data_IF_089738183226
#
_entry.id   IF_089738183226
#
_cell.length_a   1.000
_cell.length_b   1.000
_cell.length_c   1.000
_cell.angle_alpha   90.00
_cell.angle_beta   90.00
_cell.angle_gamma   90.00
#
_symmetry.space_group_name_H-M   'P 1'
#
loop_
_entity.id
_entity.type
_entity.pdbx_description
1 polymer ?
#
# COMPACT_ATOMS: atom_id res chain seq x y z
N UNK A 1 -55.31 -44.34 -7.48
CA UNK A 1 -55.03 -43.54 -7.53
C UNK A 1 -53.65 -43.71 -5.89
N UNK A 2 -52.14 -43.17 -6.72
CA UNK A 2 -51.83 -43.74 -7.54
C UNK A 2 -50.21 -44.48 -6.10
N UNK A 3 -49.55 -45.24 -6.36
CA UNK A 3 -48.38 -45.84 -7.31
C UNK A 3 -47.28 -45.26 -7.16
N UNK A 4 -46.34 -45.84 -6.88
CA UNK A 4 -44.85 -45.53 -7.40
C UNK A 4 -44.02 -44.07 -7.36
N UNK A 5 -42.45 -43.66 -7.24
CA UNK A 5 -41.27 -45.52 -6.87
C UNK A 5 -40.60 -44.63 -6.40
N UNK A 6 -39.60 -45.43 -6.11
CA UNK A 6 -38.08 -45.12 -5.67
C UNK A 6 -37.77 -44.16 -7.17
N UNK A 7 -36.36 -43.15 -6.92
CA UNK A 7 -35.39 -43.55 -7.41
C UNK A 7 -33.99 -43.02 -6.73
N UNK A 8 -32.91 -43.60 -7.05
CA UNK A 8 -31.34 -42.75 -6.22
C UNK A 8 -31.09 -41.57 -7.10
N UNK A 9 -30.43 -40.54 -6.68
CA UNK A 9 -29.96 -39.88 -7.64
C UNK A 9 -28.55 -39.60 -6.79
N UNK A 10 -27.34 -39.74 -7.07
CA UNK A 10 -26.33 -39.45 -6.38
C UNK A 10 -25.83 -37.83 -6.40
N UNK A 11 -26.01 -37.62 -5.40
CA UNK A 11 -25.01 -36.60 -4.98
C UNK A 11 -23.86 -36.96 -5.03
N UNK A 12 -23.13 -36.76 -6.00
CA UNK A 12 -21.49 -36.92 -6.52
C UNK A 12 -21.29 -35.80 -5.03
N UNK A 13 -20.17 -36.41 -4.09
CA UNK A 13 -19.43 -35.83 -3.75
C UNK A 13 -18.34 -35.41 -4.76
N UNK A 14 -18.32 -34.37 -5.26
CA UNK A 14 -17.39 -33.33 -5.74
C UNK A 14 -17.50 -32.14 -4.58
N UNK A 15 -16.14 -32.60 -3.84
CA UNK A 15 -15.87 -31.58 -2.45
C UNK A 15 -14.70 -30.72 -3.66
N UNK A 16 -15.55 -30.19 -4.21
CA UNK A 16 -14.65 -28.99 -5.18
C UNK A 16 -14.66 -28.27 -3.54
N UNK A 17 -13.24 -28.16 -3.08
CA UNK A 17 -13.25 -27.39 -1.65
C UNK A 17 -13.44 -25.78 -2.56
N UNK A 18 -14.24 -24.87 -2.52
CA UNK A 18 -14.62 -23.61 -3.16
C UNK A 18 -12.87 -22.78 -2.59
N UNK A 19 -12.31 -21.80 -3.07
CA UNK A 19 -11.44 -21.81 -2.70
C UNK A 19 -12.08 -20.51 -2.01
N UNK A 20 -11.32 -19.93 -0.96
CA UNK A 20 -11.49 -19.25 -0.53
C UNK A 20 -10.75 -18.21 -0.95
N UNK A 21 -11.56 -16.42 -0.92
CA UNK A 21 -10.66 -15.22 -1.01
C UNK A 21 -12.13 -14.16 -1.19
N UNK A 22 -10.80 -12.96 -0.61
CA UNK A 22 -11.39 -12.10 0.10
C UNK A 22 -10.80 -10.90 -1.25
N UNK A 23 -11.62 -9.94 -1.78
CA UNK A 23 -11.21 -9.20 -2.12
C UNK A 23 -10.79 -7.43 -1.52
N UNK A 24 -9.60 -7.28 -1.78
CA UNK A 24 -9.38 -5.94 -0.98
C UNK A 24 -8.88 -4.55 -1.81
N UNK A 25 -9.97 -3.31 -2.33
CA UNK A 25 -9.63 -2.69 -2.97
C UNK A 25 -8.33 -1.70 -2.31
N UNK A 26 -7.51 -1.18 -3.54
CA UNK A 26 -6.59 -0.04 -2.33
C UNK A 26 -6.98 1.44 -3.60
N UNK A 27 -6.74 1.62 -4.82
CA UNK A 27 -6.85 2.97 -5.80
C UNK A 27 -7.60 3.06 -6.36
N UNK A 28 -9.24 2.93 -6.00
CA UNK A 28 -9.97 4.00 -7.13
C UNK A 28 -10.06 5.19 -6.90
N UNK A 29 -9.16 5.96 -5.84
CA UNK A 29 -9.36 7.58 -4.88
C UNK A 29 -8.48 8.30 -5.68
N UNK A 30 -7.41 8.17 -6.66
CA UNK A 30 -5.85 9.27 -6.88
C UNK A 30 -6.53 10.57 -7.90
N UNK A 31 -7.61 10.43 -7.93
CA UNK A 31 -8.53 12.35 -8.60
C UNK A 31 -10.01 12.15 -7.23
N UNK A 32 -10.01 11.21 -6.25
CA UNK A 32 -11.79 11.48 -6.30
C UNK A 32 -11.31 11.58 -4.33
N UNK A 33 -11.41 12.79 -3.69
CA UNK A 33 -11.00 12.62 -2.02
C UNK A 33 -12.70 11.70 -1.70
N UNK A 34 -12.54 10.79 -0.24
CA UNK A 34 -13.34 9.82 0.21
C UNK A 34 -14.48 9.90 -0.06
N UNK A 35 -15.01 9.40 -1.56
CA UNK A 35 -16.09 9.29 -2.17
C UNK A 35 -16.18 7.55 -2.16
N UNK A 36 -16.40 6.80 -1.07
CA UNK A 36 -16.61 5.89 -0.99
C UNK A 36 -18.30 5.26 -1.32
N UNK A 37 -18.56 4.90 -2.97
CA UNK A 37 -19.73 4.27 -3.01
C UNK A 37 -20.54 5.11 -4.11
N UNK A 38 -19.68 5.72 -5.08
CA UNK A 38 -20.21 6.49 -6.09
C UNK A 38 -20.55 6.14 -7.36
N UNK A 39 -21.67 6.66 -7.97
CA UNK A 39 -22.72 5.97 -9.10
C UNK A 39 -22.32 7.30 -10.11
N UNK A 40 -21.16 7.67 -10.09
CA UNK A 40 -20.90 9.08 -10.79
C UNK A 40 -19.85 8.34 -11.41
N UNK A 41 -19.64 8.80 -13.07
CA UNK A 41 -19.12 8.27 -14.15
C UNK A 41 -17.54 8.41 -14.19
N UNK A 42 -16.20 7.91 -13.92
CA UNK A 42 -15.29 8.05 -13.99
C UNK A 42 -14.60 8.78 -15.01
N UNK A 43 -13.77 9.87 -15.05
CA UNK A 43 -13.40 10.41 -16.14
C UNK A 43 -12.25 9.51 -17.14
N UNK A 44 -12.75 9.30 -17.66
CA UNK A 44 -11.96 8.27 -18.60
C UNK A 44 -11.55 9.09 -19.73
N UNK A 45 -11.21 10.45 -19.90
CA UNK A 45 -10.04 10.90 -20.25
C UNK A 45 -9.06 11.46 -19.76
N UNK A 46 -9.27 11.30 -18.05
CA UNK A 46 -8.08 11.08 -17.20
C UNK A 46 -7.78 9.17 -17.14
N UNK A 47 -6.44 8.91 -17.38
CA UNK A 47 -6.10 7.43 -17.22
C UNK A 47 -6.43 7.39 -15.53
N UNK A 48 -7.35 6.51 -15.62
CA UNK A 48 -7.53 5.94 -14.35
C UNK A 48 -6.80 4.58 -13.45
N UNK A 49 -5.81 5.00 -12.95
CA UNK A 49 -5.24 3.71 -12.35
C UNK A 49 -6.21 2.59 -11.14
N UNK A 50 -6.30 1.56 -11.45
CA UNK A 50 -6.97 0.75 -10.47
C UNK A 50 -6.54 -0.49 -9.64
N UNK A 51 -6.03 -0.72 -9.05
CA UNK A 51 -6.25 -1.86 -8.15
C UNK A 51 -6.71 -2.41 -7.09
N UNK A 52 -5.96 -3.82 -6.97
CA UNK A 52 -6.73 -4.52 -5.76
C UNK A 52 -6.11 -5.90 -5.52
N UNK A 53 -6.49 -6.48 -4.16
CA UNK A 53 -6.08 -7.84 -3.74
C UNK A 53 -7.01 -8.68 -4.04
N UNK A 54 -5.95 -10.06 -3.90
CA UNK A 54 -6.89 -11.29 -3.60
C UNK A 54 -6.36 -11.80 -2.57
N UNK A 55 -6.58 -11.84 -1.34
CA UNK A 55 -6.20 -11.89 0.29
C UNK A 55 -6.54 -14.15 0.17
N UNK A 56 -5.78 -14.90 0.69
CA UNK A 56 -6.38 -15.79 0.59
C UNK A 56 -6.27 -16.64 2.07
N UNK A 57 -7.62 -16.54 2.85
CA UNK A 57 -7.73 -16.48 4.22
C UNK A 57 -7.09 -18.29 4.63
N UNK A 58 -7.19 -19.35 3.96
CA UNK A 58 -6.96 -20.44 4.38
C UNK A 58 -5.09 -20.57 4.11
N UNK A 59 -4.28 -19.23 3.00
CA UNK A 59 -2.91 -19.82 3.62
C UNK A 59 -2.69 -18.31 4.79
N UNK A 60 -2.15 -18.77 5.95
CA UNK A 60 -1.07 -17.83 7.17
C UNK A 60 -1.02 -16.31 6.70
N UNK A 61 -1.14 -15.21 7.41
CA UNK A 61 -0.55 -14.29 6.63
C UNK A 61 1.10 -14.18 6.48
N UNK A 62 1.52 -13.64 5.71
CA UNK A 62 3.08 -13.58 5.52
C UNK A 62 3.48 -14.71 5.05
N UNK A 63 2.69 -16.00 4.70
CA UNK A 63 3.36 -16.97 3.56
C UNK A 63 3.26 -16.55 2.35
N UNK A 64 3.85 -17.70 1.39
CA UNK A 64 3.82 -17.40 -0.09
C UNK A 64 2.39 -17.85 -0.56
N UNK A 65 2.26 -16.50 -1.26
CA UNK A 65 0.70 -16.95 -2.05
C UNK A 65 -0.64 -16.36 -1.17
N UNK A 66 0.23 -15.76 -0.37
CA UNK A 66 -1.43 -15.67 1.02
C UNK A 66 -2.16 -14.02 0.20
N UNK A 67 -1.92 -13.30 -0.70
CA UNK A 67 -2.52 -12.37 -1.57
C UNK A 67 -1.95 -12.77 -2.60
N UNK A 68 -2.56 -12.15 -3.88
CA UNK A 68 -2.30 -11.96 -5.37
C UNK A 68 -2.84 -10.52 -5.53
N UNK A 69 -1.90 -9.71 -6.34
CA UNK A 69 -1.55 -8.18 -6.48
C UNK A 69 -2.39 -7.83 -7.81
N UNK A 70 -3.40 -7.31 -7.96
CA UNK A 70 -3.50 -7.30 -9.46
C UNK A 70 -3.89 -5.57 -9.82
N UNK A 71 -3.73 -4.74 -11.16
CA UNK A 71 -3.87 -3.98 -11.68
C UNK A 71 -4.50 -3.33 -13.01
N UNK A 72 -5.12 -2.70 -13.62
CA UNK A 72 -5.73 -2.22 -14.24
C UNK A 72 -5.94 -1.05 -14.29
N UNK A 73 -5.36 -0.42 -15.76
CA UNK A 73 -5.85 1.14 -16.20
C UNK A 73 -7.04 1.48 -16.91
N UNK A 74 -8.42 2.40 -16.74
CA UNK A 74 -9.04 2.36 -17.52
C UNK A 74 -9.06 3.49 -18.26
N UNK A 75 -9.45 3.63 -19.61
CA UNK A 75 -8.76 4.92 -20.30
C UNK A 75 -10.06 4.74 -21.27
N UNK A 76 -10.45 6.21 -21.85
CA UNK A 76 -11.80 6.24 -23.10
C UNK A 76 -11.05 5.39 -24.20
N UNK A 77 -12.17 5.42 -25.46
CA UNK A 77 -11.48 5.02 -26.62
C UNK A 77 -10.85 5.75 -27.53
N UNK A 78 -10.72 7.67 -26.84
CA UNK A 78 -9.84 8.44 -27.92
C UNK A 78 -8.30 7.97 -27.54
N UNK A 79 -7.92 7.76 -26.04
CA UNK A 79 -7.11 7.82 -25.31
C UNK A 79 -6.01 6.30 -25.80
N UNK A 80 -7.19 5.08 -26.10
CA UNK A 80 -6.98 3.73 -26.67
C UNK A 80 -6.08 4.14 -27.50
N UNK A 81 -6.83 4.83 -28.84
CA UNK A 81 -6.57 5.28 -30.15
C UNK A 81 -4.98 5.98 -29.79
N UNK A 82 -5.10 6.87 -29.00
CA UNK A 82 -3.52 7.27 -28.99
C UNK A 82 -2.56 6.40 -28.53
N UNK A 83 -2.48 5.45 -27.71
CA UNK A 83 -1.59 4.79 -27.52
C UNK A 83 -1.97 3.63 -27.90
N UNK A 84 -2.43 3.09 -28.88
CA UNK A 84 -2.19 2.04 -30.05
C UNK A 84 -2.68 0.89 -29.17
N UNK A 85 -3.92 0.92 -28.44
CA UNK A 85 -4.63 -0.09 -27.32
C UNK A 85 -6.16 0.04 -28.52
N UNK A 86 -6.60 -1.62 -28.26
CA UNK A 86 -7.76 -2.17 -29.08
C UNK A 86 -9.22 -1.60 -28.66
N UNK A 87 -10.05 -1.21 -29.03
CA UNK A 87 -11.13 -1.12 -28.53
C UNK A 87 -11.66 -2.26 -27.51
N UNK A 88 -11.40 -3.57 -27.81
CA UNK A 88 -12.01 -4.44 -26.99
C UNK A 88 -10.51 -4.07 -25.41
N UNK A 89 -10.04 -3.38 -25.50
CA UNK A 89 -8.38 -3.47 -24.35
C UNK A 89 -8.13 -4.54 -24.58
N UNK A 90 -6.68 -4.34 -23.79
CA UNK A 90 -5.35 -5.35 -23.58
C UNK A 90 -5.07 -5.67 -22.04
N UNK A 91 -4.50 -6.90 -21.84
CA UNK A 91 -3.27 -7.38 -20.71
C UNK A 91 -3.47 -5.56 -19.82
N UNK A 92 -3.60 -5.51 -18.51
CA UNK A 92 -3.78 -3.85 -18.02
C UNK A 92 -4.52 -2.39 -18.36
N UNK A 93 -5.51 -2.82 -19.72
CA UNK A 93 -6.17 -1.78 -19.79
C UNK A 93 -7.43 -1.99 -20.11
N UNK A 94 -8.89 -1.91 -19.61
CA UNK A 94 -9.90 -1.35 -20.07
C UNK A 94 -10.65 0.09 -20.94
N UNK A 95 -11.13 -0.53 -21.97
CA UNK A 95 -11.13 0.40 -22.71
C UNK A 95 -12.75 0.75 -22.72
N UNK A 96 -13.04 2.29 -22.04
CA UNK A 96 -14.33 2.07 -21.88
C UNK A 96 -14.90 3.52 -22.76
N UNK A 97 -16.27 3.29 -23.75
CA UNK A 97 -17.22 3.81 -24.45
C UNK A 97 -17.50 5.31 -23.91
N UNK A 98 -18.22 4.97 -22.16
CA UNK A 98 -18.87 6.10 -22.08
C UNK A 98 -18.17 5.97 -20.35
N UNK A 99 -18.57 7.11 -19.37
CA UNK A 99 -18.24 6.97 -18.04
C UNK A 99 -18.08 5.76 -17.42
N UNK A 100 -17.48 5.32 -16.86
CA UNK A 100 -17.74 3.73 -16.27
C UNK A 100 -17.52 4.28 -14.26
N UNK A 101 -18.86 3.56 -13.80
CA UNK A 101 -18.77 4.22 -12.54
C UNK A 101 -17.52 3.03 -11.88
N UNK A 102 -17.08 3.57 -10.15
CA UNK A 102 -16.79 2.80 -9.40
C UNK A 102 -17.40 1.00 -9.54
N UNK A 103 -18.44 1.01 -9.07
CA UNK A 103 -19.21 -0.19 -9.09
C UNK A 103 -19.34 -1.19 -10.00
N UNK A 104 -19.58 -0.72 -11.41
CA UNK A 104 -19.24 -0.87 -12.63
C UNK A 104 -18.11 -1.55 -12.72
N UNK A 105 -16.75 -1.33 -12.54
CA UNK A 105 -15.69 -2.12 -12.34
C UNK A 105 -15.49 -2.96 -11.28
N UNK A 106 -16.06 -2.63 -10.34
CA UNK A 106 -16.16 -3.76 -9.08
C UNK A 106 -16.78 -4.87 -9.84
N UNK A 107 -17.83 -4.40 -10.30
CA UNK A 107 -18.66 -6.02 -10.90
C UNK A 107 -17.97 -6.26 -12.16
N UNK A 108 -17.35 -5.91 -12.98
CA UNK A 108 -16.55 -6.74 -13.86
C UNK A 108 -15.23 -7.62 -13.20
N UNK A 109 -14.79 -6.48 -12.37
CA UNK A 109 -13.68 -7.44 -11.81
C UNK A 109 -14.60 -8.58 -10.72
N UNK A 110 -15.04 -8.97 -10.22
CA UNK A 110 -15.81 -9.86 -9.21
C UNK A 110 -16.18 -11.04 -10.30
N UNK A 111 -17.26 -10.46 -11.18
CA UNK A 111 -17.37 -11.51 -12.34
C UNK A 111 -16.00 -12.14 -12.83
N UNK A 112 -15.13 -11.56 -13.37
CA UNK A 112 -14.26 -12.18 -13.89
C UNK A 112 -13.32 -13.10 -13.05
N UNK A 113 -13.04 -12.91 -11.43
CA UNK A 113 -12.53 -13.32 -10.67
C UNK A 113 -13.41 -14.74 -10.13
N UNK A 114 -15.06 -14.77 -10.03
CA UNK A 114 -15.84 -16.09 -9.87
C UNK A 114 -15.45 -16.72 -10.87
N UNK A 115 -15.49 -16.24 -12.31
CA UNK A 115 -15.18 -17.07 -13.32
C UNK A 115 -13.80 -17.96 -13.52
N UNK A 116 -12.72 -16.99 -12.80
CA UNK A 116 -11.27 -18.05 -12.98
C UNK A 116 -11.22 -18.75 -11.99
N UNK A 117 -11.90 -18.60 -10.94
CA UNK A 117 -11.95 -19.66 -9.61
C UNK A 117 -12.63 -20.77 -9.74
N UNK A 118 -13.73 -20.45 -11.14
CA UNK A 118 -14.94 -21.65 -11.52
C UNK A 118 -14.08 -22.98 -12.26
N UNK A 119 -12.84 -22.24 -12.89
CA UNK A 119 -12.54 -22.97 -14.06
C UNK A 119 -11.41 -23.67 -13.40
N UNK A 120 -10.68 -23.61 -12.50
CA UNK A 120 -9.82 -24.33 -12.07
C UNK A 120 -9.42 -24.44 -10.38
N UNK A 121 -8.09 -24.88 -10.00
CA UNK A 121 -7.44 -24.83 -9.38
C UNK A 121 -6.45 -22.78 -8.73
N UNK A 122 -6.68 -22.35 -7.62
CA UNK A 122 -5.83 -20.93 -7.35
C UNK A 122 -4.63 -20.34 -8.82
N UNK A 123 -3.44 -21.69 -8.61
CA UNK A 123 -2.92 -21.34 -9.83
C UNK A 123 -3.34 -21.02 -11.29
N UNK A 124 -4.17 -21.79 -11.44
CA UNK A 124 -4.54 -21.36 -13.32
C UNK A 124 -5.66 -20.18 -13.08
N UNK A 125 -6.46 -20.07 -11.93
CA UNK A 125 -7.22 -18.65 -11.75
C UNK A 125 -5.95 -17.83 -11.34
N UNK A 126 -5.71 -17.66 -11.17
CA UNK A 126 -4.27 -16.51 -11.50
C UNK A 126 -3.86 -16.10 -12.53
N UNK A 127 -2.98 -17.23 -13.27
CA UNK A 127 -2.74 -17.32 -14.55
C UNK A 127 -4.31 -16.63 -15.22
N UNK A 128 -5.24 -17.08 -15.51
CA UNK A 128 -6.64 -16.99 -16.15
C UNK A 128 -6.90 -15.06 -15.77
N UNK A 129 -6.45 -14.24 -14.65
CA UNK A 129 -6.99 -13.17 -14.31
C UNK A 129 -5.78 -12.72 -14.86
N UNK A 130 -4.42 -12.92 -15.20
CA UNK A 130 -3.09 -12.63 -15.32
C UNK A 130 -3.08 -11.72 -16.48
N UNK A 131 -4.04 -12.26 -17.45
CA UNK A 131 -4.55 -12.23 -19.33
C UNK A 131 -5.36 -10.45 -19.05
N UNK A 132 -6.29 -10.56 -18.19
CA UNK A 132 -6.85 -9.16 -17.87
C UNK A 132 -6.15 -7.99 -17.56
N UNK A 133 -5.85 -8.44 -15.95
CA UNK A 133 -5.05 -7.47 -15.14
C UNK A 133 -3.95 -7.75 -15.28
N UNK A 134 -3.15 -6.90 -15.19
CA UNK A 134 -1.73 -6.75 -14.74
C UNK A 134 -1.31 -8.00 -13.27
N UNK A 135 -1.18 -8.94 -13.10
CA UNK A 135 -1.11 -9.60 -12.17
C UNK A 135 0.77 -9.31 -11.24
N UNK A 136 0.93 -8.28 -10.69
CA UNK A 136 1.83 -7.98 -9.87
C UNK A 136 2.65 -9.07 -9.37
N UNK A 137 2.72 -10.05 -10.15
CA UNK A 137 3.20 -11.47 -9.49
C UNK A 137 4.75 -11.46 -8.57
N UNK A 138 5.38 -9.88 -8.89
CA UNK A 138 6.80 -10.15 -8.17
C UNK A 138 6.15 -9.37 -7.10
N UNK A 139 5.78 -10.23 -5.77
CA UNK A 139 6.16 -9.58 -4.74
C UNK A 139 7.41 -10.48 -4.01
N UNK A 140 8.53 -9.69 -3.90
CA UNK A 140 9.73 -10.03 -3.90
C UNK A 140 10.07 -9.96 -2.12
N UNK A 141 8.72 -9.68 -1.20
CA UNK A 141 9.20 -9.56 0.06
C UNK A 141 10.17 -11.12 0.20
N UNK A 142 9.32 -11.85 -0.08
CA UNK A 142 10.65 -13.64 0.08
C UNK A 142 11.88 -13.23 0.18
N UNK A 143 12.19 -12.60 -0.38
CA UNK A 143 13.89 -11.95 -0.35
C UNK A 143 14.30 -11.63 0.81
N UNK A 144 13.31 -10.57 1.32
CA UNK A 144 14.20 -10.07 3.03
C UNK A 144 13.40 -10.86 4.28
N UNK A 145 12.82 -11.89 3.73
CA UNK A 145 12.03 -12.71 5.01
C UNK A 145 13.82 -13.22 6.05
N UNK A 146 14.79 -13.45 5.01
CA UNK A 146 15.82 -13.60 5.98
C UNK A 146 16.49 -12.60 6.49
N UNK A 147 16.01 -11.03 6.70
CA UNK A 147 16.55 -10.09 7.08
C UNK A 147 15.33 -9.56 8.13
N UNK A 148 14.40 -10.61 8.67
CA UNK A 148 13.53 -9.93 9.87
C UNK A 148 14.08 -10.32 11.30
N UNK A 149 13.96 -9.31 11.87
CA UNK A 149 14.05 -9.64 13.37
C UNK A 149 13.02 -10.07 14.38
N UNK A 150 13.12 -10.21 15.47
CA UNK A 150 11.83 -10.03 16.31
C UNK A 150 11.58 -8.72 16.10
N UNK A 151 9.94 -8.45 16.53
CA UNK A 151 9.00 -7.17 17.14
C UNK A 151 9.93 -6.77 18.34
N UNK A 152 10.25 -7.40 19.32
CA UNK A 152 11.08 -6.59 20.39
C UNK A 152 12.15 -6.34 19.74
N UNK A 153 13.68 -6.94 19.10
CA UNK A 153 14.39 -6.67 18.96
C UNK A 153 14.61 -5.40 18.24
N UNK A 154 13.38 -5.54 16.88
CA UNK A 154 13.15 -3.90 16.09
C UNK A 154 12.81 -3.13 17.15
N UNK A 155 11.85 -2.94 18.32
CA UNK A 155 11.55 -1.50 18.84
C UNK A 155 12.64 -1.35 19.92
N UNK A 156 13.69 -2.41 20.22
CA UNK A 156 14.70 -2.05 21.19
C UNK A 156 15.92 -1.11 20.03
N UNK A 157 16.07 -1.77 18.46
CA UNK A 157 16.79 -1.26 17.84
C UNK A 157 16.31 0.12 17.32
N UNK A 158 15.14 0.66 17.09
CA UNK A 158 14.42 1.56 16.94
C UNK A 158 14.59 2.71 17.94
N UNK A 159 14.59 1.84 19.66
CA UNK A 159 14.74 3.12 20.26
C UNK A 159 16.09 3.56 20.70
N UNK A 160 17.14 3.01 20.65
CA UNK A 160 18.35 2.91 20.58
C UNK A 160 18.84 4.07 19.37
N UNK A 161 18.31 3.55 18.17
CA UNK A 161 19.07 4.00 16.86
C UNK A 161 18.42 5.80 16.90
N UNK A 162 17.32 5.73 17.25
CA UNK A 162 16.64 7.42 17.31
C UNK A 162 16.75 7.70 19.31
N UNK A 163 17.48 7.56 19.62
CA UNK A 163 17.79 7.93 21.30
C UNK A 163 17.94 9.91 21.28
N UNK A 164 18.88 9.89 20.51
CA UNK A 164 18.83 11.34 20.85
C UNK A 164 18.61 12.26 19.87
N UNK A 165 17.65 12.08 18.84
CA UNK A 165 17.15 12.39 17.64
C UNK A 165 16.45 14.28 18.81
N UNK A 166 16.60 14.77 18.34
CA UNK A 166 15.49 16.53 18.29
C UNK A 166 14.73 16.78 17.72
N UNK A 167 14.10 17.61 17.89
CA UNK A 167 13.15 18.44 16.47
C UNK A 167 13.98 18.94 15.79
N UNK A 168 14.32 19.63 16.54
CA UNK A 168 14.95 21.38 16.16
C UNK A 168 13.92 22.20 15.45
N UNK A 169 14.47 22.73 14.78
CA UNK A 169 12.97 23.69 13.76
C UNK A 169 12.21 23.30 12.53
N UNK A 170 12.60 21.41 12.42
CA UNK A 170 11.47 21.25 12.17
C UNK A 170 9.91 21.46 11.84
N UNK A 171 9.26 20.72 11.09
CA UNK A 171 7.81 21.30 11.03
C UNK A 171 7.36 20.29 12.05
N UNK A 172 6.26 20.44 12.93
CA UNK A 172 5.39 19.73 14.08
C UNK A 172 4.34 18.71 13.31
N UNK A 173 3.68 18.29 13.98
CA UNK A 173 2.70 17.26 13.68
C UNK A 173 1.75 18.11 13.56
N UNK A 174 1.56 19.29 14.30
CA UNK A 174 0.17 20.37 13.94
C UNK A 174 0.54 20.91 12.76
N UNK A 175 1.45 21.68 13.13
CA UNK A 175 1.95 22.49 11.83
C UNK A 175 1.30 21.43 10.67
N UNK A 176 2.05 20.66 10.56
CA UNK A 176 1.96 19.68 9.13
C UNK A 176 0.16 19.63 8.73
N UNK A 177 -0.80 18.92 9.81
CA UNK A 177 -2.20 19.19 9.67
C UNK A 177 -2.60 20.65 9.35
N UNK A 178 -2.06 21.40 9.81
CA UNK A 178 -2.54 22.79 9.69
C UNK A 178 -2.26 23.60 8.05
N UNK A 179 -1.27 22.84 7.56
CA UNK A 179 -0.71 23.43 6.17
C UNK A 179 -1.55 22.42 5.37
N UNK A 180 -1.78 21.24 5.59
CA UNK A 180 -3.09 20.71 4.77
C UNK A 180 -4.31 21.07 4.96
N UNK A 181 -5.11 21.51 6.21
CA UNK A 181 -5.66 22.32 6.11
C UNK A 181 -5.92 23.77 5.34
N UNK A 182 -4.68 24.01 4.56
CA UNK A 182 -4.49 25.09 4.18
C UNK A 182 -4.67 26.15 5.08
N UNK A 183 -4.26 26.42 6.47
CA UNK A 183 -4.46 27.42 7.30
C UNK A 183 -3.00 28.40 6.85
N UNK A 184 -3.43 30.09 7.01
CA UNK A 184 -2.50 30.89 7.41
C UNK A 184 -1.59 31.19 7.93
N UNK A 185 -0.35 31.19 7.75
CA UNK A 185 0.67 30.80 8.02
C UNK A 185 0.86 31.28 9.47
N UNK A 186 0.08 32.65 10.27
CA UNK A 186 -0.08 32.72 11.22
C UNK A 186 -0.62 31.55 12.59
N UNK A 187 -1.92 30.89 11.87
CA UNK A 187 -2.42 29.71 12.60
C UNK A 187 -1.67 28.86 12.61
N UNK A 188 -0.55 28.23 11.19
CA UNK A 188 0.79 27.39 11.28
C UNK A 188 1.63 27.36 12.20
N UNK A 189 2.22 28.38 12.63
CA UNK A 189 2.66 29.20 13.62
C UNK A 189 2.59 29.24 15.14
N UNK A 190 0.88 29.07 14.96
CA UNK A 190 -0.21 29.22 16.16
C UNK A 190 -0.03 27.45 16.89
N UNK A 191 -0.22 26.74 15.47
CA UNK A 191 -0.27 25.28 15.66
C UNK A 191 0.73 24.46 16.77
N UNK A 192 2.13 25.03 16.34
CA UNK A 192 3.39 24.45 16.68
C UNK A 192 3.41 24.34 18.25
N UNK A 193 2.49 25.40 19.17
CA UNK A 193 2.45 25.29 20.24
C UNK A 193 1.91 23.98 20.86
N UNK A 194 1.19 23.07 20.13
CA UNK A 194 0.61 22.42 20.73
C UNK A 194 1.33 21.14 20.59
N UNK A 195 2.49 21.29 19.90
CA UNK A 195 3.74 19.84 20.12
C UNK A 195 4.12 20.34 20.97
N UNK A 196 4.38 20.34 22.33
CA UNK A 196 5.18 20.53 23.47
C UNK A 196 5.83 19.70 23.32
N UNK A 197 6.26 18.19 22.89
CA UNK A 197 7.20 16.93 23.23
C UNK A 197 8.44 17.54 23.08
N UNK A 198 8.81 17.38 23.49
CA UNK A 198 10.75 17.27 23.74
C UNK A 198 11.44 15.98 23.03
N UNK A 199 11.20 14.73 23.27
CA UNK A 199 11.55 13.57 22.84
C UNK A 199 10.73 12.58 21.69
N UNK A 200 10.81 12.23 20.76
CA UNK A 200 9.90 11.65 19.97
C UNK A 200 9.00 10.35 20.85
N UNK A 201 9.27 10.10 21.72
CA UNK A 201 9.35 8.69 22.64
C UNK A 201 7.73 9.57 23.43
N UNK A 202 7.82 10.86 23.36
CA UNK A 202 6.18 11.13 24.29
C UNK A 202 5.12 12.02 23.39
N UNK A 203 5.36 12.06 21.85
CA UNK A 203 4.33 11.97 21.14
C UNK A 203 3.37 10.94 21.71
N UNK A 204 2.12 11.83 21.41
CA UNK A 204 1.01 10.95 21.97
C UNK A 204 0.34 10.13 20.81
N UNK A 205 0.09 8.80 20.80
CA UNK A 205 -0.30 7.80 20.03
C UNK A 205 -1.65 8.38 19.38
N UNK A 206 -2.23 8.89 19.83
CA UNK A 206 -3.89 9.52 19.73
C UNK A 206 -3.48 10.64 18.30
N UNK A 207 -2.23 11.72 18.42
CA UNK A 207 -2.28 12.05 17.36
C UNK A 207 -1.41 11.81 16.33
N UNK A 208 -0.70 10.26 16.61
CA UNK A 208 -0.55 9.52 15.34
C UNK A 208 -1.78 9.07 14.75
N UNK A 209 -2.75 8.70 15.58
CA UNK A 209 -3.77 8.06 14.92
C UNK A 209 -4.58 8.88 14.31
N UNK A 210 -4.90 10.38 14.95
CA UNK A 210 -6.01 10.84 14.52
C UNK A 210 -5.54 11.37 12.92
N UNK A 211 -4.17 11.94 12.75
CA UNK A 211 -3.76 12.54 12.14
C UNK A 211 -2.73 11.73 10.42
N UNK A 212 -2.81 10.74 10.11
CA UNK A 212 -2.29 9.87 9.58
C UNK A 212 -1.48 11.01 8.19
N UNK A 213 -2.22 12.29 7.85
CA UNK A 213 -1.64 12.82 6.57
C UNK A 213 -0.75 13.66 7.20
N UNK A 214 0.12 13.42 8.47
CA UNK A 214 0.87 14.96 8.83
C UNK A 214 2.05 14.49 8.46
N UNK A 215 2.62 13.54 8.07
CA UNK A 215 3.60 12.61 7.47
C UNK A 215 4.21 13.12 6.24
N UNK A 216 3.00 13.56 5.12
CA UNK A 216 3.47 14.28 3.56
C UNK A 216 3.62 15.64 4.05
N UNK A 217 3.46 16.11 4.80
CA UNK A 217 3.28 17.89 5.11
C UNK A 217 4.87 18.09 5.97
N UNK A 218 5.67 16.92 6.45
CA UNK A 218 6.64 17.04 7.36
C UNK A 218 7.95 17.59 6.30
N UNK A 219 8.89 18.70 7.09
CA UNK A 219 9.80 19.08 6.25
C UNK A 219 11.26 17.42 6.87
N UNK A 220 12.48 17.08 6.14
CA UNK A 220 12.93 16.15 6.68
C UNK A 220 13.67 15.94 7.71
N UNK A 221 13.97 17.77 8.26
CA UNK A 221 13.79 17.58 9.82
C UNK A 221 12.68 16.97 11.26
N UNK A 222 11.74 17.78 10.87
CA UNK A 222 10.15 16.80 11.40
C UNK A 222 9.71 15.53 10.90
N UNK A 223 9.98 14.90 9.61
CA UNK A 223 10.49 13.63 9.14
C UNK A 223 10.96 12.65 10.04
N UNK A 224 12.69 13.04 9.67
CA UNK A 224 13.63 12.26 10.92
C UNK A 224 12.78 12.29 12.23
N UNK A 225 12.57 13.59 13.13
CA UNK A 225 11.82 13.56 14.45
C UNK A 225 10.78 12.45 15.06
N UNK A 226 9.78 12.51 14.00
CA UNK A 226 8.38 11.85 13.96
C UNK A 226 8.63 10.32 13.36
N UNK A 227 9.80 9.85 12.51
CA UNK A 227 9.91 8.68 12.16
C UNK A 227 10.10 7.36 13.11
N UNK A 228 10.34 7.43 14.10
CA UNK A 228 11.00 6.51 15.34
C UNK A 228 9.52 6.56 15.84
N UNK A 229 8.71 7.71 16.14
CA UNK A 229 7.41 7.30 16.94
C UNK A 229 6.45 6.62 16.21
N UNK A 230 6.45 6.68 14.93
CA UNK A 230 5.41 6.29 13.83
C UNK A 230 5.73 5.20 13.64
N UNK A 231 6.99 4.59 13.83
CA UNK A 231 7.63 3.21 13.54
C UNK A 231 7.28 2.51 14.79
N UNK A 232 7.20 2.81 15.96
CA UNK A 232 7.20 2.78 17.24
C UNK A 232 5.29 2.21 17.48
N UNK A 233 4.90 2.94 16.66
CA UNK A 233 3.10 2.97 16.83
C UNK A 233 2.51 1.74 15.82
N UNK A 234 3.36 2.10 14.78
CA UNK A 234 3.10 0.81 14.01
C UNK A 234 3.79 -0.38 14.14
N UNK A 235 4.47 -0.78 15.04
CA UNK A 235 4.38 -2.13 15.55
C UNK A 235 3.53 -2.49 16.88
N UNK A 236 2.83 -1.35 16.95
CA UNK A 236 2.16 -1.74 18.26
C UNK A 236 0.68 -2.07 18.02
N UNK A 237 0.21 -1.08 16.94
CA UNK A 237 -1.65 -1.24 16.38
C UNK A 237 -1.38 -2.25 16.04
N UNK A 238 -2.86 -3.16 16.09
CA UNK A 238 -3.19 -4.33 15.67
C UNK A 238 -4.34 -3.73 14.22
N UNK A 239 -3.54 -3.27 13.58
CA UNK A 239 -4.68 -3.05 12.09
C UNK A 239 -5.83 -2.09 11.81
N UNK A 240 -5.75 -0.92 12.23
CA UNK A 240 -6.86 -0.08 11.90
C UNK A 240 -6.69 1.26 11.65
N UNK A 241 -5.28 1.62 11.29
CA UNK A 241 -5.26 3.36 11.21
C UNK A 241 -4.14 3.18 9.73
N UNK A 242 -4.16 4.50 8.84
CA UNK A 242 -3.59 4.66 7.82
C UNK A 242 -2.16 5.06 8.08
N UNK A 243 -1.92 5.17 9.24
CA UNK A 243 -0.68 5.71 9.66
C UNK A 243 0.60 4.85 9.76
N UNK A 244 0.47 3.74 9.89
CA UNK A 244 1.76 2.13 9.76
C UNK A 244 1.81 1.86 8.04
N UNK A 245 0.75 2.22 7.35
CA UNK A 245 1.01 2.35 5.91
C UNK A 245 1.75 3.40 5.00
N UNK A 246 1.30 4.82 6.08
CA UNK A 246 1.74 5.78 5.63
C UNK A 246 3.23 5.66 5.63
N UNK A 247 3.89 5.34 6.71
CA UNK A 247 5.43 5.11 7.51
C UNK A 247 6.25 4.12 6.41
N UNK A 248 5.24 3.14 6.47
CA UNK A 248 5.97 1.66 4.89
C UNK A 248 6.20 2.30 3.61
N UNK A 249 5.17 3.20 3.29
CA UNK A 249 5.48 3.90 2.17
C UNK A 249 6.26 4.96 2.17
N UNK A 250 6.62 6.08 3.15
CA UNK A 250 7.18 7.06 3.09
C UNK A 250 8.63 7.06 3.17
N UNK A 251 9.24 5.16 3.77
CA UNK A 251 10.47 4.82 3.10
C UNK A 251 10.56 4.11 2.10
N UNK A 252 9.69 3.79 1.22
CA UNK A 252 9.44 2.91 0.04
C UNK A 252 8.06 3.33 -1.04
N UNK A 253 8.36 4.83 -1.40
CA UNK A 253 7.53 5.85 -1.87
C UNK A 253 6.93 4.89 -3.19
N UNK A 254 5.94 4.62 -3.69
CA UNK A 254 5.70 4.00 -4.91
C UNK A 254 5.84 5.02 -6.04
N UNK A 255 5.33 6.17 -5.69
CA UNK A 255 5.69 7.92 -6.22
C UNK A 255 6.06 8.47 -5.31
N UNK A 256 6.99 9.46 -5.39
CA UNK A 256 6.94 10.27 -4.22
C UNK A 256 5.70 11.01 -3.77
N UNK A 257 5.54 11.05 -2.30
CA UNK A 257 4.64 11.73 -1.89
C UNK A 257 4.69 13.06 -1.87
N UNK A 258 4.47 14.02 -2.80
CA UNK A 258 4.43 15.82 -3.58
C UNK A 258 5.87 16.55 -2.72
N UNK A 259 6.60 16.70 -3.82
CA UNK A 259 7.77 17.05 -3.68
C UNK A 259 9.15 16.94 -2.85
N UNK A 260 9.93 15.34 -2.98
CA UNK A 260 11.00 15.47 -2.93
C UNK A 260 11.16 14.34 -3.98
N UNK A 261 11.75 15.14 -5.24
CA UNK A 261 12.72 15.00 -6.52
C UNK A 261 11.99 14.60 -7.33
N UNK A 262 10.97 15.42 -8.04
CA UNK A 262 10.73 15.33 -9.35
C UNK A 262 9.99 13.99 -10.28
N UNK A 263 8.89 13.63 -10.44
CA UNK A 263 7.85 13.46 -11.79
C UNK A 263 7.84 11.90 -11.85
N UNK A 264 6.84 11.23 -12.08
CA UNK A 264 6.51 10.38 -12.63
C UNK A 264 7.41 9.60 -13.68
N UNK A 265 7.77 8.79 -13.18
CA UNK A 265 8.95 7.95 -13.58
C UNK A 265 10.25 8.08 -12.90
N UNK A 266 10.84 8.87 -11.79
CA UNK A 266 12.28 8.96 -11.39
C UNK A 266 12.10 8.13 -10.64
N UNK A 267 13.21 7.10 -10.28
CA UNK A 267 13.55 5.73 -9.73
C UNK A 267 13.87 6.88 -7.75
N UNK A 268 13.04 6.44 -6.91
CA UNK A 268 13.06 7.00 -5.47
C UNK A 268 14.86 6.33 -4.93
N UNK A 269 15.90 7.49 -4.61
CA UNK A 269 17.06 7.42 -4.55
C UNK A 269 16.99 7.80 -2.88
N UNK A 270 17.28 6.04 -2.57
CA UNK A 270 16.98 5.96 -0.98
C UNK A 270 18.45 6.49 -0.77
N UNK A 271 19.59 6.75 -1.25
CA UNK A 271 20.57 6.98 -0.58
C UNK A 271 20.37 8.53 -0.87
N UNK A 272 20.36 9.31 -1.56
CA UNK A 272 20.15 11.34 -1.19
C UNK A 272 19.00 11.35 -0.51
N UNK A 273 17.68 10.20 -0.07
CA UNK A 273 16.94 10.36 1.00
C UNK A 273 16.95 10.21 2.32
N UNK A 274 18.23 8.87 2.80
CA UNK A 274 18.53 8.66 3.85
C UNK A 274 19.62 10.04 3.79
N UNK A 275 20.15 10.35 3.15
CA UNK A 275 20.92 11.36 3.22
C UNK A 275 20.32 12.57 3.32
N UNK A 276 19.42 13.10 3.19
CA UNK A 276 18.34 14.44 3.44
C UNK A 276 17.98 14.34 4.75
N UNK A 277 17.53 13.23 5.09
CA UNK A 277 17.27 12.86 6.27
C UNK A 277 18.15 12.69 7.84
N UNK A 278 19.51 12.98 6.87
CA UNK A 278 20.75 13.11 8.08
C UNK A 278 21.14 11.80 8.82
N UNK A 279 20.56 10.49 8.32
CA UNK A 279 20.44 9.42 9.11
C UNK A 279 21.59 8.55 9.28
N UNK A 280 22.43 8.31 10.17
CA UNK A 280 23.08 7.64 11.01
C UNK A 280 23.16 6.08 10.72
N UNK A 281 23.96 5.60 10.75
CA UNK A 281 24.14 4.27 9.97
C UNK A 281 23.20 3.00 11.18
N UNK A 282 22.70 3.35 12.29
CA UNK A 282 22.12 2.35 13.39
C UNK A 282 20.58 2.61 12.68
N UNK A 283 20.20 4.00 12.43
CA UNK A 283 19.06 4.58 12.06
C UNK A 283 18.50 3.96 10.78
N UNK A 284 19.63 3.87 10.04
CA UNK A 284 19.39 3.58 8.74
C UNK A 284 19.51 1.84 8.72
N UNK A 285 19.76 1.00 9.68
CA UNK A 285 19.35 -0.18 10.11
C UNK A 285 18.24 -0.42 10.34
N UNK A 286 17.77 0.62 11.17
CA UNK A 286 16.65 0.16 11.91
C UNK A 286 15.15 0.51 10.91
N UNK A 287 15.44 1.47 10.34
CA UNK A 287 14.55 2.16 9.11
C UNK A 287 14.49 0.85 7.96
N UNK A 288 15.63 0.01 7.50
CA UNK A 288 15.39 -0.98 6.55
C UNK A 288 15.13 -2.08 7.39
N UNK A 289 15.11 -3.12 8.63
CA UNK A 289 14.38 -3.41 9.78
C UNK A 289 12.92 -3.39 9.43
N UNK A 290 12.45 -2.01 9.64
CA UNK A 290 10.97 -1.89 10.03
C UNK A 290 10.57 -1.99 8.59
N UNK A 291 11.27 -1.74 7.21
CA UNK A 291 10.64 -2.00 6.16
C UNK A 291 10.37 -3.14 6.18
N UNK A 292 11.58 -4.06 6.29
CA UNK A 292 11.21 -5.69 5.91
C UNK A 292 9.95 -6.33 6.99
N UNK A 293 9.77 -5.93 8.20
CA UNK A 293 8.88 -6.16 9.28
C UNK A 293 7.05 -5.77 8.47
N UNK A 294 7.08 -4.58 7.93
CA UNK A 294 6.23 -4.10 7.20
C UNK A 294 6.01 -4.83 6.22
N UNK A 295 6.85 -5.12 5.15
CA UNK A 295 6.82 -6.19 3.54
C UNK A 295 6.12 -7.17 3.89
N UNK A 296 7.06 -7.89 5.01
CA UNK A 296 6.46 -9.12 5.06
C UNK A 296 5.35 -9.72 6.63
N UNK A 297 5.29 -9.16 7.36
CA UNK A 297 4.73 -9.38 8.28
C UNK A 297 3.15 -8.71 8.48
N UNK A 298 2.90 -7.28 7.94
CA UNK A 298 2.42 -6.68 8.10
C UNK A 298 1.09 -6.85 6.77
N UNK A 299 1.95 -7.33 5.78
CA UNK A 299 0.80 -7.78 4.49
C UNK A 299 1.01 -6.51 3.50
N UNK A 300 2.20 -5.36 3.44
CA UNK A 300 2.39 -4.44 2.49
C UNK A 300 2.96 -4.84 0.69
N UNK A 301 4.04 -5.82 1.38
CA UNK A 301 4.32 -6.34 0.10
C UNK A 301 5.31 -5.35 -0.51
N UNK A 302 6.21 -6.26 -1.41
CA UNK A 302 6.70 -5.21 -2.34
C UNK A 302 6.94 -5.55 -3.56
N UNK A 303 6.04 -4.75 -3.96
CA UNK A 303 6.10 -4.55 -5.56
C UNK A 303 7.33 -4.11 -6.00
N UNK A 304 7.62 -4.65 -7.55
CA UNK A 304 8.81 -4.48 -8.61
C UNK A 304 9.19 -3.42 -8.54
N UNK A 305 8.40 -1.96 -8.44
CA UNK A 305 8.64 -0.65 -8.79
C UNK A 305 9.53 -0.73 -7.02
N UNK A 306 9.08 -0.85 -6.15
CA UNK A 306 9.61 -1.13 -4.38
C UNK A 306 10.78 -1.88 -4.34
N UNK A 307 11.13 -3.26 -5.31
CA UNK A 307 12.30 -3.71 -4.48
C UNK A 307 13.24 -3.28 -5.20
N UNK A 308 13.78 -2.45 -5.74
CA UNK A 308 15.07 -1.72 -6.61
C UNK A 308 15.87 -0.54 -5.10
N UNK A 309 14.55 0.27 -4.33
CA UNK A 309 14.42 0.72 -3.03
C UNK A 309 15.08 -0.06 -2.11
N UNK A 310 14.07 -1.26 -1.63
CA UNK A 310 14.54 -2.10 -0.78
C UNK A 310 15.76 -2.87 -0.55
N UNK A 311 16.10 -3.43 -2.17
CA UNK A 311 17.40 -3.71 -1.99
C UNK A 311 18.53 -2.66 -1.79
N UNK A 312 18.43 -1.40 -2.37
CA UNK A 312 19.11 -0.15 -1.78
C UNK A 312 19.32 -0.13 -0.52
N UNK A 313 18.37 0.17 0.23
CA UNK A 313 18.09 0.00 1.99
C UNK A 313 18.90 -1.04 2.27
N UNK A 314 18.81 -2.66 1.96
CA UNK A 314 19.47 -3.68 2.51
C UNK A 314 21.35 -3.09 2.31
N UNK A 315 21.59 -2.63 1.21
CA UNK A 315 22.87 -2.52 0.62
C UNK A 315 23.24 -1.07 1.50
N UNK A 316 22.23 -0.27 1.99
CA UNK A 316 23.16 0.89 3.00
C UNK A 316 23.03 0.23 4.78
N UNK A 317 22.39 -0.59 4.69
CA UNK A 317 22.08 -0.78 6.34
C UNK A 317 23.53 -2.18 6.18
N UNK A 318 24.16 -2.25 5.20
CA UNK A 318 25.29 -2.91 5.36
C UNK A 318 25.21 -4.87 5.16
N UNK A 319 23.78 -5.28 4.69
CA UNK A 319 23.54 -6.46 4.63
C UNK A 319 23.41 -7.10 3.44
N UNK A 320 24.79 -7.63 3.06
CA UNK A 320 24.67 -8.53 2.19
C UNK A 320 23.89 -9.82 2.60
#
# INVERSE_FOLDING_TARGET
MPRTPLFSLLFCKVNLAMIQYQIEWFYLEEYFGKVSDSREPLDAEKEIHCSFLLRFPDIPKGEEGHCAFFAMNIISAERASRLDIPLEGKRGYLVVSSGISQNDFKEIVETRIVKAFHKGNRSKALQELNQFFIHTDLDFRNEFRKDLISVEELRILIDSAFKTVVRGNGTTLHEAVAKDDYLSAEEILAARKKDTELHWRDVPSEHLADHPEFLIYLDFEGLRYYLPAVMMFALNCSHSTDTPQLAYWILLPRVAPRDVGKGYGEKFDVAAYAKNLNLTQSQIIACYRFACHMAVKIDEGVSEDQYPAMCKWRTLADLH
#
